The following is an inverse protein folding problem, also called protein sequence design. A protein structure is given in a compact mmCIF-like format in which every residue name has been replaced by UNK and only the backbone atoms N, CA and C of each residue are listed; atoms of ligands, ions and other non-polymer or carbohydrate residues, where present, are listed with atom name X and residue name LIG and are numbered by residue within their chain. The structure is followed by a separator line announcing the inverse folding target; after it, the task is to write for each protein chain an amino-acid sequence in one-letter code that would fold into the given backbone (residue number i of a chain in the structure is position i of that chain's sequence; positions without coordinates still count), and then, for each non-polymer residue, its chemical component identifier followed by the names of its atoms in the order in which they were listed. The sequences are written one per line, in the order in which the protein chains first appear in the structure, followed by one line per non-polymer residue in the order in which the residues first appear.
data_IF_851975541898
#
_entry.id   IF_851975541898
#
_cell.length_a   1.000
_cell.length_b   1.000
_cell.length_c   1.000
_cell.angle_alpha   90.00
_cell.angle_beta   90.00
_cell.angle_gamma   90.00
#
_symmetry.space_group_name_H-M   'P 1'
#
loop_
_entity.id
_entity.type
_entity.pdbx_description
1 polymer ?
#
# COMPACT_ATOMS: atom_id res chain seq x y z
N UNK A 1 7.98 2.13 -10.49
CA UNK A 1 6.58 2.01 -9.99
C UNK A 1 5.89 3.43 -9.71
N UNK A 2 5.03 3.87 -10.75
CA UNK A 2 4.74 5.36 -9.87
C UNK A 2 3.51 5.51 -9.30
N UNK A 3 3.49 6.30 -8.46
CA UNK A 3 2.35 5.91 -7.40
C UNK A 3 1.35 6.98 -8.08
N UNK A 4 -0.14 6.74 -7.58
CA UNK A 4 -1.07 7.76 -7.81
C UNK A 4 -1.33 8.90 -6.92
N UNK A 5 -1.28 9.98 -7.25
CA UNK A 5 -0.94 11.54 -6.90
C UNK A 5 -1.58 11.41 -5.52
N UNK A 6 -2.86 11.26 -5.78
CA UNK A 6 -4.55 11.40 -4.33
C UNK A 6 -3.63 10.27 -3.38
N UNK A 7 -2.63 8.94 -3.36
CA UNK A 7 -2.30 7.96 -2.80
C UNK A 7 -0.87 8.90 -1.80
N UNK A 8 -0.06 9.65 -2.60
CA UNK A 8 0.79 9.99 -1.40
C UNK A 8 0.68 10.97 -0.65
N UNK A 9 -0.48 11.31 -0.11
CA UNK A 9 -0.92 12.24 1.22
C UNK A 9 -1.25 10.85 2.51
N UNK A 10 -1.78 9.92 1.75
CA UNK A 10 -2.39 8.53 2.70
C UNK A 10 -0.99 7.59 2.92
N UNK A 11 -0.23 7.62 1.73
CA UNK A 11 1.28 6.81 2.15
C UNK A 11 2.00 7.41 3.10
N UNK A 12 2.25 8.97 3.21
CA UNK A 12 2.91 9.75 4.08
C UNK A 12 2.47 9.53 5.49
N UNK A 13 0.70 9.80 5.17
CA UNK A 13 0.56 9.36 6.75
C UNK A 13 0.50 8.36 7.62
N UNK A 14 0.42 6.86 6.74
CA UNK A 14 0.74 5.40 6.76
C UNK A 14 1.89 5.17 7.26
N UNK A 15 3.32 5.89 6.43
CA UNK A 15 4.63 5.95 7.03
C UNK A 15 4.73 6.50 8.37
N UNK A 16 4.28 7.84 8.73
CA UNK A 16 4.16 8.51 9.94
C UNK A 16 3.62 7.39 10.83
N UNK A 17 2.91 6.76 10.81
CA UNK A 17 1.96 6.19 11.54
C UNK A 17 2.37 4.70 11.84
N UNK A 18 3.23 4.46 11.09
CA UNK A 18 3.94 3.39 10.93
C UNK A 18 5.60 3.75 11.72
N UNK A 19 5.97 4.67 11.54
CA UNK A 19 7.27 5.30 12.48
C UNK A 19 6.59 5.12 14.23
N UNK A 20 5.77 5.95 13.91
CA UNK A 20 5.60 6.48 15.35
C UNK A 20 5.15 4.51 16.35
N UNK A 21 4.58 3.89 15.62
CA UNK A 21 4.14 2.17 16.04
C UNK A 21 5.26 1.58 16.84
N UNK A 22 6.47 2.20 15.30
CA UNK A 22 7.62 1.29 15.57
C UNK A 22 8.65 1.84 17.32
N UNK A 23 8.14 3.12 16.81
CA UNK A 23 8.92 4.33 17.96
C UNK A 23 8.62 3.23 19.22
N UNK A 24 7.16 3.77 19.59
CA UNK A 24 6.28 2.99 21.09
C UNK A 24 6.48 2.21 21.42
N UNK A 25 6.90 0.80 20.10
CA UNK A 25 7.14 -0.34 20.24
C UNK A 25 8.37 -0.69 20.91
N UNK A 26 9.27 -0.06 20.78
CA UNK A 26 10.88 0.00 21.01
C UNK A 26 10.90 0.14 22.38
N UNK A 27 10.05 1.62 22.51
CA UNK A 27 10.65 2.11 24.48
C UNK A 27 9.50 1.20 25.33
N UNK A 28 8.37 0.75 24.67
CA UNK A 28 7.48 -0.10 26.19
C UNK A 28 7.28 -1.47 25.97
N UNK A 29 8.05 -2.32 24.36
CA UNK A 29 7.46 -3.78 24.45
C UNK A 29 8.73 -4.20 24.61
N UNK A 30 9.75 -3.92 23.92
CA UNK A 30 10.58 -4.42 23.26
C UNK A 30 11.64 -5.32 24.46
N UNK A 31 11.53 -4.73 25.24
CA UNK A 31 12.36 -5.18 26.11
C UNK A 31 11.76 -6.41 27.12
N UNK A 32 10.34 -6.42 27.67
CA UNK A 32 9.46 -7.27 28.38
C UNK A 32 9.29 -8.00 27.13
N UNK A 33 8.58 -7.76 25.88
CA UNK A 33 8.05 -8.99 25.38
C UNK A 33 8.55 -8.67 24.00
N UNK A 34 9.62 -9.36 23.98
CA UNK A 34 10.34 -9.61 22.20
C UNK A 34 9.52 -10.03 21.47
N UNK A 35 9.14 -11.32 21.28
CA UNK A 35 8.35 -11.86 20.28
C UNK A 35 6.90 -11.05 19.91
N UNK A 36 6.01 -10.66 20.90
CA UNK A 36 5.00 -9.85 20.71
C UNK A 36 5.35 -8.70 19.47
N UNK A 37 6.64 -8.13 20.33
CA UNK A 37 7.49 -6.81 20.02
C UNK A 37 7.49 -7.06 17.90
N UNK A 38 8.46 -8.22 18.09
CA UNK A 38 8.59 -8.62 16.78
C UNK A 38 7.13 -8.86 15.75
N UNK A 39 5.95 -9.70 16.26
CA UNK A 39 4.64 -9.85 15.83
C UNK A 39 3.99 -8.08 15.18
N UNK A 40 4.31 -7.15 16.41
CA UNK A 40 3.69 -5.84 15.65
C UNK A 40 4.51 -5.14 14.83
N UNK A 41 5.51 -5.19 15.18
CA UNK A 41 6.33 -4.76 14.03
C UNK A 41 6.60 -5.18 12.48
N UNK A 42 6.00 -7.07 12.05
CA UNK A 42 6.02 -7.64 11.40
C UNK A 42 4.49 -7.06 10.68
N UNK A 43 3.57 -6.73 11.28
CA UNK A 43 2.09 -6.96 10.91
C UNK A 43 1.71 -5.19 10.76
N UNK A 44 2.23 -4.32 11.39
CA UNK A 44 3.21 -2.65 10.60
C UNK A 44 3.32 -2.34 9.87
N UNK A 45 4.90 -3.28 9.40
CA UNK A 45 5.04 -3.36 7.79
C UNK A 45 4.28 -3.73 6.63
N UNK A 46 3.61 -4.94 6.95
CA UNK A 46 2.45 -5.78 6.39
C UNK A 46 1.83 -4.87 5.64
N UNK A 47 0.81 -4.17 6.67
CA UNK A 47 -0.15 -2.70 6.48
C UNK A 47 0.07 -2.31 5.66
N UNK A 48 1.69 -1.45 5.75
CA UNK A 48 2.44 -0.35 5.06
C UNK A 48 2.41 -0.79 3.76
N UNK A 49 3.05 -2.52 3.29
CA UNK A 49 3.21 -2.63 2.30
C UNK A 49 2.23 -2.63 1.40
N UNK A 50 0.90 -2.96 1.77
CA UNK A 50 -0.38 -2.91 1.56
C UNK A 50 -0.64 -1.36 1.11
N UNK A 51 -0.65 -0.65 1.80
CA UNK A 51 -0.80 0.56 1.55
C UNK A 51 -0.08 1.23 -0.03
N UNK A 52 0.70 0.84 0.18
CA UNK A 52 1.46 1.47 -1.08
C UNK A 52 1.20 0.94 -2.27
N UNK A 53 1.00 -0.78 -1.97
CA UNK A 53 0.50 -1.31 -3.34
C UNK A 53 -0.60 -1.15 -3.79
N UNK A 54 -1.92 -0.88 -2.80
CA UNK A 54 -3.28 -0.19 -3.58
C UNK A 54 -2.85 1.05 -4.25
N UNK A 55 -1.96 2.01 -3.90
CA UNK A 55 -1.95 3.13 -4.39
C UNK A 55 -0.65 3.43 -5.67
N UNK A 56 -0.26 1.81 -5.95
CA UNK A 56 0.43 1.51 -7.29
C UNK A 56 -0.70 1.70 -8.42
N UNK A 57 -0.10 2.35 -9.55
CA UNK A 57 -0.05 2.69 -11.36
C UNK A 57 0.48 1.42 -12.07
N UNK A 58 -0.68 0.35 -11.95
CA UNK A 58 0.12 -0.85 -12.56
C UNK A 58 0.14 -0.43 -14.16
N UNK A 59 1.60 -0.72 -14.92
CA UNK A 59 1.78 -0.46 -16.37
C UNK A 59 1.15 -1.54 -16.97
N UNK A 60 -0.05 -0.54 -18.12
CA UNK A 60 -0.50 -1.00 -18.85
C UNK A 60 0.20 -1.33 -20.23
N UNK A 61 -0.03 -2.38 -21.38
CA UNK A 61 0.31 -1.79 -22.68
C UNK A 61 -0.62 -1.60 -23.40
N UNK A 62 -0.91 -0.36 -23.89
CA UNK A 62 -1.81 0.22 -24.45
C UNK A 62 -1.31 0.03 -26.01
N UNK A 63 -2.19 -0.83 -26.84
CA UNK A 63 -2.27 -0.86 -28.27
C UNK A 63 -3.73 -0.64 -29.05
N UNK A 64 -3.83 0.71 -29.06
CA UNK A 64 -5.48 0.58 -29.15
C UNK A 64 -5.01 1.37 -31.06
N UNK A 65 -6.24 1.16 -31.87
CA UNK A 65 -6.17 1.57 -33.19
C UNK A 65 -7.04 2.87 -33.25
N UNK A 66 -6.90 4.14 -34.30
CA UNK A 66 -7.36 5.53 -34.06
C UNK A 66 -9.13 5.30 -34.11
N UNK A 67 -9.79 4.34 -34.36
CA UNK A 67 -11.53 4.38 -34.38
C UNK A 67 -11.98 3.07 -33.23
N UNK A 68 -10.95 2.94 -32.11
CA UNK A 68 -11.55 1.65 -31.63
C UNK A 68 -11.61 2.31 -30.50
N UNK A 69 -13.10 1.66 -29.93
CA UNK A 69 -13.71 2.15 -28.65
C UNK A 69 -13.40 0.37 -27.74
N UNK A 70 -12.82 1.62 -26.60
CA UNK A 70 -12.33 -0.07 -25.91
C UNK A 70 -12.29 0.79 -24.28
N UNK A 71 -12.94 -0.42 -23.24
CA UNK A 71 -13.61 -0.52 -21.95
C UNK A 71 -12.27 0.09 -21.44
N UNK A 72 -12.75 0.91 -20.21
CA UNK A 72 -12.31 2.00 -19.59
C UNK A 72 -11.55 1.16 -18.49
N UNK A 73 -12.36 -0.27 -17.94
CA UNK A 73 -11.94 -1.02 -16.90
C UNK A 73 -12.16 -2.55 -17.29
N UNK A 74 -11.00 -3.36 -16.57
CA UNK A 74 -11.19 -4.93 -16.77
C UNK A 74 -12.66 -5.57 -16.25
N UNK A 75 -13.42 -6.75 -17.12
CA UNK A 75 -14.01 -7.12 -16.63
C UNK A 75 -15.35 -7.65 -17.16
N UNK A 76 -16.58 -8.58 -17.25
CA UNK A 76 -17.32 -9.40 -17.79
C UNK A 76 -18.96 -8.22 -17.72
N UNK A 77 -19.16 -8.17 -19.12
CA UNK A 77 -20.60 -7.53 -19.15
C UNK A 77 -21.48 -9.04 -18.96
N UNK A 78 -22.32 -9.18 -17.60
CA UNK A 78 -23.14 -9.76 -17.44
C UNK A 78 -24.41 -10.00 -17.95
N UNK A 79 -25.24 -10.53 -18.67
CA UNK A 79 -26.83 -10.24 -19.34
C UNK A 79 -27.50 -10.65 -18.70
#
# INVERSE_FOLDING_TARGET
MTLHKEGIKLILGGLFLAALSIILNVLFLFENFPVLASIIVGLTLLILILIIQFFRIPKRNKSYEKNEIVCPADGKVVV
#
